data_IF_132738948951
#
_entry.id   IF_132738948951
#
_cell.length_a   1.000
_cell.length_b   1.000
_cell.length_c   1.000
_cell.angle_alpha   90.00
_cell.angle_beta   90.00
_cell.angle_gamma   90.00
#
_symmetry.space_group_name_H-M   'P 1'
#
loop_
_entity.id
_entity.type
_entity.pdbx_description
1 polymer ?
#
# COMPACT_ATOMS: atom_id res chain seq x y z
N UNK A 1 -52.07 -23.34 5.00
CA UNK A 1 -50.73 -23.46 4.98
C UNK A 1 -50.00 -21.95 4.67
N UNK A 2 -49.95 -20.87 5.31
CA UNK A 2 -49.03 -19.52 4.47
C UNK A 2 -48.11 -19.04 5.16
N UNK A 3 -47.84 -19.59 6.36
CA UNK A 3 -47.02 -18.88 7.76
C UNK A 3 -45.61 -19.55 8.24
N UNK A 4 -45.01 -20.66 7.49
CA UNK A 4 -43.85 -21.60 7.78
C UNK A 4 -42.69 -20.82 6.66
N UNK A 5 -43.27 -20.21 5.26
CA UNK A 5 -41.77 -19.95 4.61
C UNK A 5 -41.38 -18.66 5.01
N UNK A 6 -41.80 -17.55 5.68
CA UNK A 6 -40.97 -16.77 6.25
C UNK A 6 -39.55 -16.79 7.19
N UNK A 7 -39.52 -18.08 7.56
CA UNK A 7 -38.22 -18.14 8.89
C UNK A 7 -36.92 -18.22 7.95
N UNK A 8 -37.50 -18.87 6.38
CA UNK A 8 -35.77 -18.94 5.65
C UNK A 8 -35.35 -18.21 5.07
N UNK A 9 -35.59 -17.24 4.94
CA UNK A 9 -35.30 -16.27 4.47
C UNK A 9 -34.26 -15.32 5.49
N UNK A 10 -34.26 -15.85 6.24
CA UNK A 10 -33.22 -14.89 7.17
C UNK A 10 -31.90 -15.28 7.86
N UNK A 11 -31.58 -16.22 7.35
CA UNK A 11 -30.21 -16.73 7.13
C UNK A 11 -29.32 -16.74 5.91
N UNK A 12 -29.71 -15.55 5.44
CA UNK A 12 -28.85 -15.53 3.64
C UNK A 12 -28.26 -14.34 4.03
N UNK A 13 -27.78 -14.12 4.96
CA UNK A 13 -26.95 -12.87 5.17
C UNK A 13 -25.67 -13.13 4.36
N UNK A 14 -24.96 -12.54 3.30
CA UNK A 14 -23.51 -12.58 2.65
C UNK A 14 -22.77 -12.83 4.23
N UNK A 15 -21.85 -13.26 4.00
CA UNK A 15 -20.39 -13.59 4.54
C UNK A 15 -19.55 -12.34 4.52
N UNK A 16 -19.79 -10.70 4.99
CA UNK A 16 -19.11 -10.24 5.75
C UNK A 16 -17.79 -10.72 5.80
N UNK A 17 -16.77 -10.40 5.23
CA UNK A 17 -15.59 -10.98 5.60
C UNK A 17 -15.35 -10.50 6.65
N UNK A 18 -14.90 -11.37 8.03
CA UNK A 18 -14.08 -10.46 9.47
C UNK A 18 -12.96 -10.43 9.22
N UNK A 19 -13.05 -9.19 8.55
CA UNK A 19 -12.18 -8.58 9.23
C UNK A 19 -12.00 -7.95 10.81
N UNK A 20 -11.44 -8.96 11.25
CA UNK A 20 -11.66 -8.91 12.76
C UNK A 20 -10.60 -7.77 13.42
N UNK A 21 -11.81 -6.76 14.20
CA UNK A 21 -11.35 -4.92 14.01
C UNK A 21 -9.67 -5.21 14.32
N UNK A 22 -9.09 -4.35 13.71
CA UNK A 22 -7.60 -4.51 13.28
C UNK A 22 -7.20 -3.03 14.41
N UNK A 23 -6.49 -3.36 14.96
CA UNK A 23 -6.11 -2.43 16.31
C UNK A 23 -5.97 -1.31 15.63
N UNK A 24 -5.69 -1.31 14.53
CA UNK A 24 -4.80 -0.23 13.57
C UNK A 24 -6.39 0.96 13.59
N UNK A 25 -7.32 0.91 13.84
CA UNK A 25 -8.43 1.84 13.23
C UNK A 25 -8.71 3.07 14.43
N UNK A 26 -7.81 2.70 15.77
CA UNK A 26 -8.03 4.12 16.55
C UNK A 26 -6.30 4.66 16.20
N UNK A 27 -5.52 4.16 16.11
CA UNK A 27 -4.40 5.04 15.52
C UNK A 27 -4.63 5.91 14.14
N UNK A 28 -4.98 4.89 13.36
CA UNK A 28 -5.50 5.39 11.93
C UNK A 28 -6.32 6.82 12.00
N UNK A 29 -7.73 6.80 12.69
CA UNK A 29 -8.85 8.08 13.62
C UNK A 29 -7.72 8.88 14.00
N UNK A 30 -7.11 8.51 14.98
CA UNK A 30 -6.14 9.39 15.42
C UNK A 30 -4.59 10.52 15.15
N UNK A 31 -4.19 9.67 13.63
CA UNK A 31 -3.68 10.20 12.74
C UNK A 31 -4.30 11.06 11.95
N UNK A 32 -5.18 11.01 11.30
CA UNK A 32 -6.24 11.47 10.67
C UNK A 32 -6.65 12.76 11.58
N UNK A 33 -7.30 12.86 12.55
CA UNK A 33 -7.65 13.87 13.46
C UNK A 33 -6.73 14.89 13.46
N UNK A 34 -5.42 14.34 13.97
CA UNK A 34 -4.04 15.62 14.40
C UNK A 34 -4.06 15.86 13.06
N UNK A 35 -4.09 15.36 12.03
CA UNK A 35 -3.42 16.22 10.58
C UNK A 35 -4.73 17.48 10.19
N UNK A 36 -5.90 16.50 10.11
CA UNK A 36 -7.01 17.48 10.23
C UNK A 36 -6.54 18.93 11.11
N UNK A 37 -6.55 19.09 12.27
CA UNK A 37 -6.27 20.21 13.23
C UNK A 37 -5.15 20.87 12.61
N UNK A 38 -3.97 20.07 11.85
CA UNK A 38 -2.72 21.32 11.48
C UNK A 38 -3.11 21.83 10.53
N UNK A 39 -3.96 21.15 9.54
CA UNK A 39 -4.78 21.81 8.15
C UNK A 39 -5.71 23.18 9.21
N UNK A 40 -6.56 23.09 9.55
CA UNK A 40 -7.39 23.66 10.51
C UNK A 40 -6.80 24.96 10.78
N UNK A 41 -5.38 24.76 11.86
CA UNK A 41 -4.96 26.05 12.25
C UNK A 41 -3.78 26.98 11.48
N UNK A 42 -3.90 26.29 10.36
CA UNK A 42 -2.87 27.20 9.22
C UNK A 42 -3.81 27.39 8.20
N UNK A 43 -5.07 26.82 8.03
CA UNK A 43 -5.99 28.04 7.32
C UNK A 43 -6.17 29.12 8.37
N UNK A 44 -6.96 29.06 9.49
CA UNK A 44 -6.89 30.20 10.37
C UNK A 44 -5.63 31.00 10.96
N UNK A 45 -4.68 30.44 10.40
CA UNK A 45 -3.52 31.41 10.43
C UNK A 45 -3.15 32.17 8.99
N UNK A 46 -3.90 31.91 7.81
CA UNK A 46 -4.07 32.30 6.26
C UNK A 46 -5.10 33.41 6.01
N UNK A 47 -6.08 32.93 7.15
CA UNK A 47 -7.35 34.55 6.91
C UNK A 47 -6.94 35.22 8.13
N UNK A 48 -6.15 35.09 9.74
CA UNK A 48 -5.88 36.08 10.39
C UNK A 48 -4.74 36.85 9.80
N UNK A 49 -3.51 36.40 8.46
CA UNK A 49 -2.62 36.94 7.94
C UNK A 49 -3.46 37.81 6.93
N UNK A 50 -4.24 37.60 6.29
CA UNK A 50 -4.80 38.18 4.98
C UNK A 50 -5.43 39.48 5.71
N UNK A 51 -6.65 39.24 6.51
CA UNK A 51 -7.03 40.13 7.58
C UNK A 51 -5.80 41.24 8.28
N UNK A 52 -4.33 41.20 8.55
CA UNK A 52 -3.98 42.05 9.41
C UNK A 52 -3.07 42.64 7.78
N UNK A 53 -3.22 42.18 7.00
CA UNK A 53 -2.73 42.98 5.82
C UNK A 53 -3.53 43.89 5.14
N UNK A 54 -5.09 43.66 5.28
CA UNK A 54 -6.15 44.72 4.93
C UNK A 54 -6.31 45.91 6.06
N UNK A 55 -5.85 45.65 7.51
CA UNK A 55 -5.69 46.13 8.11
C UNK A 55 -4.76 47.22 7.69
N UNK A 56 -3.51 46.83 7.58
CA UNK A 56 -1.86 47.49 6.78
C UNK A 56 -2.41 48.63 5.92
N UNK A 57 -2.86 48.18 4.72
CA UNK A 57 -3.34 49.13 3.84
C UNK A 57 -4.52 49.95 4.16
N UNK A 58 -5.31 49.86 4.95
CA UNK A 58 -6.35 50.95 5.89
C UNK A 58 -5.44 51.50 6.38
N UNK A 59 -4.53 51.18 7.46
CA UNK A 59 -3.83 52.01 8.43
C UNK A 59 -2.79 53.21 7.23
N UNK A 60 -2.43 52.84 6.32
CA UNK A 60 -1.39 53.38 5.54
C UNK A 60 -2.42 54.65 4.68
N UNK A 61 -4.12 54.06 4.02
CA UNK A 61 -5.02 55.26 3.95
C UNK A 61 -4.99 56.22 5.12
N UNK A 62 -5.35 55.49 6.14
CA UNK A 62 -5.87 56.58 6.87
C UNK A 62 -4.31 57.79 7.34
N UNK A 63 -3.28 57.25 7.21
CA UNK A 63 -2.02 57.91 7.86
C UNK A 63 -1.73 59.08 6.85
N UNK A 64 -2.18 57.99 5.26
CA UNK A 64 -2.28 59.40 4.15
C UNK A 64 -2.99 60.47 3.86
N UNK A 65 -4.94 59.99 4.66
CA UNK A 65 -5.07 61.63 4.65
C UNK A 65 -5.53 62.39 5.68
N UNK A 66 -4.47 61.88 6.83
CA UNK A 66 -4.07 62.43 7.92
C UNK A 66 -2.82 63.83 7.88
N UNK A 67 -1.92 63.78 6.96
CA UNK A 67 -1.06 64.73 6.41
C UNK A 67 -1.72 65.80 6.43
N UNK A 68 -1.79 66.74 7.78
CA UNK A 68 -2.06 68.41 7.77
C UNK A 68 -3.08 68.32 8.75
N UNK A 69 -3.33 67.05 9.86
CA UNK A 69 -3.94 67.26 11.11
C UNK A 69 -2.88 66.74 11.96
N UNK A 70 -3.07 67.68 13.20
CA UNK A 70 -2.12 67.38 14.56
C UNK A 70 -2.60 66.53 15.21
N UNK A 71 -3.81 65.75 15.61
CA UNK A 71 -4.39 65.12 16.61
C UNK A 71 -4.51 63.74 15.39
N UNK A 72 -4.49 62.94 15.97
CA UNK A 72 -4.57 61.13 15.52
C UNK A 72 -6.05 60.98 15.36
N UNK A 73 -6.59 60.57 14.27
CA UNK A 73 -8.11 60.74 14.69
C UNK A 73 -8.25 58.59 14.97
N UNK A 74 -9.53 58.88 15.83
CA UNK A 74 -9.67 57.90 16.51
C UNK A 74 -9.68 56.48 15.73
N UNK A 75 -10.15 57.07 14.38
CA UNK A 75 -10.14 55.47 13.68
C UNK A 75 -8.71 54.95 13.46
N UNK A 76 -7.42 55.07 13.33
CA UNK A 76 -6.41 55.16 13.24
C UNK A 76 -5.73 54.35 14.42
N UNK A 77 -6.02 54.91 15.93
CA UNK A 77 -5.75 54.46 16.84
C UNK A 77 -6.90 52.78 17.14
N UNK A 78 -8.47 52.47 16.71
CA UNK A 78 -8.54 51.67 16.63
C UNK A 78 -7.73 50.44 15.63
N UNK A 79 -7.60 51.38 14.54
CA UNK A 79 -6.83 50.24 13.61
C UNK A 79 -5.56 49.54 14.22
N UNK A 80 -4.92 50.59 14.43
CA UNK A 80 -3.61 50.27 15.35
C UNK A 80 -3.72 49.14 16.38
N UNK A 81 -4.75 49.20 17.48
CA UNK A 81 -5.18 48.59 18.30
C UNK A 81 -5.24 47.06 18.33
N UNK A 82 -6.14 47.38 17.18
CA UNK A 82 -6.69 45.38 15.96
C UNK A 82 -5.45 45.09 15.15
N UNK A 83 -4.66 45.75 15.41
CA UNK A 83 -3.56 45.18 14.46
C UNK A 83 -2.65 44.61 15.21
N UNK A 84 -2.31 45.49 16.55
CA UNK A 84 -2.22 44.63 18.14
C UNK A 84 -2.43 43.41 18.08
N UNK A 85 -3.70 43.55 18.19
CA UNK A 85 -5.22 42.03 18.88
C UNK A 85 -4.45 40.94 17.82
N UNK A 86 -4.77 41.28 16.71
CA UNK A 86 -4.88 40.15 15.32
C UNK A 86 -2.76 39.49 15.38
N UNK A 87 -2.27 40.64 15.70
CA UNK A 87 -0.78 39.83 16.03
C UNK A 87 -0.21 39.20 17.15
N UNK A 88 -0.99 39.76 18.23
CA UNK A 88 -0.93 38.72 19.63
C UNK A 88 -1.62 37.00 19.46
N UNK A 89 -2.90 37.33 18.59
CA UNK A 89 -3.67 36.13 17.86
C UNK A 89 -2.37 35.14 17.14
N UNK A 90 -1.96 35.78 16.03
CA UNK A 90 -1.29 35.11 15.64
C UNK A 90 -0.20 34.79 16.30
N UNK A 91 0.57 34.92 16.96
CA UNK A 91 1.73 34.73 17.85
C UNK A 91 0.99 33.33 18.89
N UNK A 92 -0.25 33.41 19.49
CA UNK A 92 -0.81 32.18 19.79
C UNK A 92 -1.05 31.27 19.19
N UNK A 93 -1.30 31.45 18.03
CA UNK A 93 -1.74 30.58 17.15
C UNK A 93 -0.65 29.73 16.40
N UNK A 94 0.54 30.63 16.31
CA UNK A 94 1.90 29.72 15.75
C UNK A 94 2.06 29.17 17.04
N UNK A 95 2.19 29.23 18.47
CA UNK A 95 2.60 28.26 19.07
C UNK A 95 1.19 27.43 19.58
N UNK A 96 -0.05 27.53 19.41
CA UNK A 96 -0.95 25.81 18.77
C UNK A 96 -0.82 25.30 17.65
N UNK A 97 -0.50 25.95 16.55
CA UNK A 97 0.28 25.17 15.46
C UNK A 97 1.40 24.79 16.09
N UNK A 98 2.65 24.89 16.10
CA UNK A 98 3.77 24.06 16.53
C UNK A 98 3.08 22.79 17.55
N UNK A 99 2.15 23.29 18.77
CA UNK A 99 2.05 22.29 19.52
C UNK A 99 1.30 20.86 18.72
N UNK A 100 0.39 21.17 18.14
CA UNK A 100 -0.44 20.30 17.18
C UNK A 100 0.50 19.55 15.99
N UNK A 101 1.47 20.67 15.47
CA UNK A 101 2.08 19.52 14.45
C UNK A 101 3.01 18.58 15.32
N UNK A 102 3.77 18.81 16.58
CA UNK A 102 4.34 17.45 17.29
C UNK A 102 3.30 17.10 17.58
N UNK A 103 2.13 16.63 17.92
CA UNK A 103 0.89 16.01 18.31
C UNK A 103 1.22 15.07 17.01
N UNK A 104 0.36 15.41 15.50
CA UNK A 104 0.46 14.86 14.69
C UNK A 104 1.96 14.08 14.21
N UNK A 105 2.87 14.58 14.60
CA UNK A 105 3.89 13.66 14.48
C UNK A 105 3.93 12.49 15.40
N UNK A 106 3.84 12.77 16.31
CA UNK A 106 4.17 11.44 17.38
C UNK A 106 2.40 10.56 17.15
N UNK A 107 1.22 11.23 16.79
CA UNK A 107 0.16 10.05 16.49
C UNK A 107 0.60 9.30 14.62
N UNK A 108 1.32 10.16 14.40
CA UNK A 108 2.06 8.98 13.02
C UNK A 108 3.16 8.03 13.08
N UNK A 109 4.11 8.33 14.24
CA UNK A 109 5.12 7.44 14.58
C UNK A 109 4.43 6.05 15.46
N UNK A 110 3.01 6.66 16.44
CA UNK A 110 2.21 5.68 16.85
C UNK A 110 1.62 4.80 15.74
N UNK A 111 1.06 5.08 14.80
CA UNK A 111 0.71 4.78 13.62
C UNK A 111 1.69 3.26 12.75
N UNK A 112 2.56 4.32 12.28
CA UNK A 112 3.53 3.46 11.99
C UNK A 112 4.09 2.21 12.76
N UNK A 113 4.39 2.58 13.76
CA UNK A 113 4.65 0.77 15.24
C UNK A 113 3.35 0.00 14.98
N UNK A 114 2.41 1.05 14.74
CA UNK A 114 1.13 -0.18 14.91
C UNK A 114 0.75 -0.92 13.72
N UNK A 115 1.24 -0.35 12.36
CA UNK A 115 1.73 -1.17 11.30
C UNK A 115 2.58 -2.28 11.04
N UNK A 116 3.85 -2.01 11.51
CA UNK A 116 4.54 -3.06 11.91
C UNK A 116 4.41 -4.16 12.59
N UNK A 117 3.94 -3.85 13.94
CA UNK A 117 3.11 -4.82 14.39
C UNK A 117 2.18 -6.15 13.61
N UNK A 118 1.20 -4.98 12.99
CA UNK A 118 -0.05 -5.89 12.31
C UNK A 118 0.82 -6.66 11.06
N UNK A 119 1.80 -6.09 10.35
CA UNK A 119 2.59 -6.88 9.38
C UNK A 119 3.77 -8.12 9.84
N UNK A 120 4.19 -7.87 11.46
CA UNK A 120 4.62 -9.09 12.08
C UNK A 120 3.71 -10.08 12.33
N UNK A 121 2.13 -9.37 12.54
CA UNK A 121 1.01 -10.65 13.17
C UNK A 121 0.68 -11.62 11.87
N UNK A 122 0.48 -10.63 10.92
CA UNK A 122 -0.09 -11.66 9.27
C UNK A 122 0.84 -12.29 9.04
N UNK A 123 2.36 -11.82 9.13
CA UNK A 123 3.56 -12.36 8.53
C UNK A 123 3.55 -13.75 9.59
N UNK A 124 3.73 -13.71 10.78
CA UNK A 124 3.34 -14.86 11.34
C UNK A 124 2.47 -16.00 11.51
N UNK A 125 1.22 -15.25 11.37
CA UNK A 125 0.01 -15.76 10.69
C UNK A 125 0.48 -16.73 9.06
N UNK A 126 0.91 -16.24 8.01
CA UNK A 126 1.23 -16.62 6.62
C UNK A 126 2.12 -17.86 7.06
N UNK A 127 3.24 -17.73 8.32
CA UNK A 127 3.90 -19.36 8.17
C UNK A 127 2.87 -20.18 8.88
N UNK A 128 2.08 -20.06 10.08
CA UNK A 128 1.63 -21.10 10.79
C UNK A 128 0.38 -21.60 9.55
N UNK A 129 0.06 -20.88 8.96
CA UNK A 129 -1.31 -21.29 7.79
C UNK A 129 -0.54 -22.38 6.58
N UNK A 130 -0.77 -23.69 6.59
CA UNK A 130 -1.15 -24.36 5.83
C UNK A 130 -1.78 -24.74 3.93
N UNK A 131 -3.03 -23.40 4.43
CA UNK A 131 -3.80 -23.78 3.05
C UNK A 131 -3.36 -22.33 2.30
N UNK A 132 -3.63 -22.66 1.06
CA UNK A 132 -2.81 -21.51 0.13
C UNK A 132 -4.30 -20.66 -0.23
N UNK A 133 -5.08 -20.90 0.17
CA UNK A 133 -6.54 -20.40 -0.49
C UNK A 133 -6.48 -18.76 1.45
N UNK A 134 -6.17 -19.08 2.33
CA UNK A 134 -5.77 -18.09 3.28
C UNK A 134 -4.33 -17.86 3.37
N UNK A 135 -3.22 -18.44 2.89
CA UNK A 135 -1.92 -17.38 2.45
C UNK A 135 -1.96 -16.72 1.11
N UNK A 136 -3.07 -16.64 0.29
CA UNK A 136 -3.09 -16.04 -1.03
C UNK A 136 -3.52 -14.50 -0.02
N UNK A 137 -4.69 -14.98 0.67
CA UNK A 137 -5.40 -13.64 1.12
C UNK A 137 -4.70 -13.32 2.49
N UNK A 138 -3.98 -13.45 3.35
CA UNK A 138 -2.74 -12.87 4.05
C UNK A 138 -1.75 -11.84 3.27
N UNK A 139 -1.23 -12.85 1.79
CA UNK A 139 -0.33 -12.00 0.94
C UNK A 139 -1.18 -10.33 0.46
N UNK A 140 -1.56 -10.81 0.07
CA UNK A 140 -2.67 -9.63 -0.02
C UNK A 140 -2.92 -8.59 1.18
N UNK A 141 -3.43 -9.15 2.25
CA UNK A 141 -3.15 -8.20 3.57
C UNK A 141 -1.92 -7.66 3.55
N UNK A 142 -0.63 -8.35 3.46
CA UNK A 142 0.46 -7.94 3.70
C UNK A 142 0.93 -6.70 2.85
N UNK A 143 0.56 -7.19 1.59
CA UNK A 143 0.99 -5.88 0.64
C UNK A 143 0.01 -4.23 0.63
N UNK A 144 -1.00 -4.83 1.78
CA UNK A 144 -2.12 -3.48 1.33
C UNK A 144 -1.59 -2.57 2.72
N UNK A 145 -1.02 -3.22 3.63
CA UNK A 145 -0.34 -2.87 5.20
C UNK A 145 1.19 -2.36 4.80
N UNK A 146 1.96 -3.21 3.72
CA UNK A 146 2.71 -2.46 3.31
C UNK A 146 2.72 -0.93 2.91
N UNK A 147 1.82 -0.74 1.91
CA UNK A 147 1.42 -0.05 1.05
C UNK A 147 0.98 1.22 1.91
N UNK A 148 0.41 1.01 2.89
CA UNK A 148 -0.28 1.60 4.12
C UNK A 148 0.94 2.37 5.44
N UNK A 149 1.70 1.78 5.49
CA UNK A 149 3.16 1.89 6.18
C UNK A 149 4.00 2.87 5.38
N UNK A 150 4.07 2.57 3.96
CA UNK A 150 4.59 3.20 3.39
C UNK A 150 3.78 4.81 3.00
N UNK A 151 2.41 4.49 2.27
CA UNK A 151 2.01 6.32 2.49
C UNK A 151 2.21 6.84 3.92
N UNK A 152 2.08 6.53 4.96
CA UNK A 152 2.02 6.78 6.15
C UNK A 152 3.71 7.65 6.14
N UNK A 153 4.69 6.56 5.84
CA UNK A 153 6.10 7.14 6.09
C UNK A 153 6.63 8.10 5.43
N UNK A 154 5.76 8.49 4.24
CA UNK A 154 5.95 9.36 3.34
C UNK A 154 5.21 10.46 3.18
N UNK A 155 4.87 10.55 4.48
CA UNK A 155 3.66 11.69 4.32
C UNK A 155 3.99 11.98 5.85
N UNK A 156 5.02 11.53 6.84
CA UNK A 156 5.92 11.91 7.59
C UNK A 156 6.53 13.46 6.54
N UNK A 157 6.60 14.50 7.58
CA UNK A 157 8.11 15.58 6.77
C UNK A 157 9.01 14.50 6.87
N UNK A 158 10.32 14.99 6.00
CA UNK A 158 11.71 14.42 6.23
C UNK A 158 12.08 15.21 7.26
N UNK A 159 12.37 14.46 8.28
CA UNK A 159 12.81 15.79 9.91
C UNK A 159 13.38 17.09 8.80
N UNK A 160 12.77 17.93 9.06
CA UNK A 160 13.43 19.38 9.03
C UNK A 160 14.50 19.46 8.98
N UNK A 161 15.83 19.23 8.47
CA UNK A 161 16.74 19.81 8.62
C UNK A 161 16.95 21.60 8.82
N UNK A 162 17.25 22.27 9.72
CA UNK A 162 17.01 23.59 9.74
C UNK A 162 17.82 23.92 8.58
N UNK A 163 17.15 25.22 8.04
CA UNK A 163 18.07 25.94 7.16
C UNK A 163 19.35 26.19 7.52
N UNK A 164 20.24 26.11 6.65
CA UNK A 164 21.56 26.47 7.41
C UNK A 164 21.75 27.93 7.33
N UNK A 165 22.08 28.35 8.99
CA UNK A 165 22.28 30.06 8.76
C UNK A 165 23.52 30.70 8.20
N UNK A 166 22.90 31.50 7.15
CA UNK A 166 24.04 32.10 6.07
C UNK A 166 25.07 32.86 6.97
N UNK A 167 26.09 31.79 6.55
CA UNK A 167 27.20 32.28 6.84
C UNK A 167 27.51 33.47 7.68
N UNK A 168 27.39 34.14 8.69
CA UNK A 168 27.40 35.78 9.42
C UNK A 168 29.08 35.35 9.60
N UNK A 169 29.49 36.45 9.30
CA UNK A 169 30.75 36.83 9.25
C UNK A 169 31.41 37.45 10.36
N UNK A 170 31.07 36.79 11.38
CA UNK A 170 31.92 37.55 12.55
C UNK A 170 32.95 37.27 12.60
N UNK A 171 33.59 38.61 12.97
CA UNK A 171 35.27 38.18 13.84
C UNK A 171 35.21 37.87 15.36
N UNK A 172 34.45 38.30 16.01
CA UNK A 172 34.46 37.70 17.36
C UNK A 172 34.35 35.81 17.72
N UNK A 173 35.29 35.26 18.63
CA UNK A 173 35.63 34.06 18.56
C UNK A 173 34.55 33.26 19.40
N UNK A 174 33.66 33.94 19.93
CA UNK A 174 32.79 33.26 20.53
C UNK A 174 31.40 32.96 19.74
N UNK A 175 31.29 33.30 19.13
CA UNK A 175 30.27 33.71 17.98
C UNK A 175 30.41 32.46 16.57
N UNK A 176 32.02 32.25 16.70
CA UNK A 176 32.06 31.41 15.80
C UNK A 176 32.17 30.15 15.87
N UNK A 177 32.09 29.71 16.96
CA UNK A 177 32.42 28.67 18.43
C UNK A 177 30.78 28.41 18.58
N UNK A 178 29.85 29.29 18.43
CA UNK A 178 28.60 28.77 18.47
C UNK A 178 27.91 28.48 17.58
N UNK A 179 28.64 28.97 16.40
CA UNK A 179 28.41 28.52 15.13
C UNK A 179 28.68 27.10 14.35
N UNK A 180 29.91 26.83 15.13
CA UNK A 180 30.83 25.46 15.15
C UNK A 180 29.84 24.73 15.59
N UNK A 181 29.09 24.48 16.83
CA UNK A 181 28.47 23.64 17.60
C UNK A 181 27.16 23.84 16.97
N UNK A 182 26.61 24.54 16.64
CA UNK A 182 25.24 24.75 15.84
C UNK A 182 25.42 24.27 14.34
N UNK A 183 26.29 24.29 13.96
CA UNK A 183 26.43 23.20 12.82
C UNK A 183 26.98 21.65 12.83
N UNK A 184 28.13 21.15 13.87
CA UNK A 184 27.63 20.15 14.21
C UNK A 184 26.48 19.53 15.07
N UNK A 185 25.76 20.42 15.32
CA UNK A 185 24.08 19.73 16.07
C UNK A 185 22.93 19.94 14.76
N UNK A 186 23.72 20.47 13.45
CA UNK A 186 22.96 20.26 12.17
C UNK A 186 23.54 19.08 11.42
N UNK A 187 24.60 18.30 11.52
CA UNK A 187 25.14 17.51 11.32
C UNK A 187 24.74 16.11 11.80
N UNK A 188 24.81 15.91 12.69
CA UNK A 188 24.29 15.10 13.93
C UNK A 188 22.97 14.78 13.30
N UNK A 189 22.15 15.47 12.87
CA UNK A 189 20.34 15.40 12.22
C UNK A 189 20.61 14.80 10.78
N UNK A 190 21.78 15.17 10.05
CA UNK A 190 21.73 14.27 9.22
C UNK A 190 22.53 13.49 9.36
N UNK A 191 23.47 12.87 9.47
CA UNK A 191 23.46 11.51 10.36
C UNK A 191 22.62 10.65 10.99
N UNK A 192 21.58 10.99 11.44
CA UNK A 192 20.36 10.55 12.14
C UNK A 192 19.77 9.98 10.79
N UNK A 193 19.38 11.06 10.16
CA UNK A 193 18.57 10.86 8.74
C UNK A 193 19.11 9.86 7.49
N UNK A 194 20.30 10.03 7.79
CA UNK A 194 21.19 9.15 6.86
C UNK A 194 21.28 7.73 7.33
N UNK A 195 21.36 7.51 8.69
CA UNK A 195 21.44 6.22 9.06
C UNK A 195 19.39 5.39 9.10
N UNK A 196 18.70 6.54 9.20
CA UNK A 196 16.94 6.26 8.61
C UNK A 196 17.03 5.61 7.21
N UNK A 197 17.52 6.55 6.53
CA UNK A 197 17.43 6.10 4.96
C UNK A 197 18.33 4.93 4.54
N UNK A 198 19.72 4.75 5.46
CA UNK A 198 20.26 3.22 5.39
C UNK A 198 19.40 2.09 5.94
N UNK A 199 18.61 2.02 6.97
CA UNK A 199 17.43 1.25 7.18
C UNK A 199 16.40 0.93 6.71
N UNK A 200 16.23 1.92 5.85
CA UNK A 200 14.65 1.78 4.34
C UNK A 200 15.44 1.25 3.43
N UNK A 201 16.64 1.55 3.73
CA UNK A 201 17.25 0.69 2.21
C UNK A 201 17.77 -0.67 2.30
N UNK A 202 17.74 -1.41 3.75
CA UNK A 202 17.66 -2.12 4.01
C UNK A 202 16.47 -3.27 3.97
N UNK A 203 15.79 -2.36 4.69
CA UNK A 203 14.01 -2.89 5.38
C UNK A 203 13.45 -2.98 3.68
N UNK A 204 13.52 -2.39 2.54
CA UNK A 204 13.13 -2.63 0.74
C UNK A 204 14.18 -3.56 0.25
N UNK A 205 15.14 -3.95 0.63
CA UNK A 205 15.95 -5.02 -0.20
C UNK A 205 15.61 -6.31 0.70
N UNK A 206 15.34 -5.98 1.86
CA UNK A 206 14.75 -7.25 3.16
C UNK A 206 13.55 -8.36 2.39
N UNK A 207 12.85 -6.95 1.80
CA UNK A 207 11.16 -7.45 1.24
C UNK A 207 10.79 -7.45 0.01
N UNK A 208 11.90 -7.22 -0.55
CA UNK A 208 12.12 -7.73 -2.31
C UNK A 208 12.90 -9.39 -2.27
N UNK A 209 13.54 -9.53 -1.74
CA UNK A 209 14.43 -10.89 -1.51
C UNK A 209 13.01 -11.50 -0.88
N UNK A 210 12.35 -10.97 0.34
CA UNK A 210 11.07 -11.85 0.78
C UNK A 210 9.87 -12.22 -0.12
N UNK A 211 9.67 -11.37 -1.27
CA UNK A 211 8.04 -10.76 -2.05
C UNK A 211 8.59 -12.08 -3.46
N UNK A 212 9.87 -11.95 -3.60
CA UNK A 212 10.67 -12.99 -4.70
C UNK A 212 10.57 -14.34 -4.15
N UNK A 213 11.07 -15.32 -2.69
CA UNK A 213 11.05 -16.32 -2.19
C UNK A 213 9.46 -16.68 -2.00
N UNK A 214 8.58 -15.52 -1.89
CA UNK A 214 6.95 -15.74 -2.24
C UNK A 214 6.39 -15.75 -3.10
N UNK A 215 7.03 -15.52 -4.51
CA UNK A 215 6.25 -15.77 -5.58
C UNK A 215 6.94 -17.15 -6.29
N UNK A 216 8.13 -17.29 -5.54
CA UNK A 216 9.37 -18.42 -6.24
C UNK A 216 8.35 -19.90 -5.55
N UNK A 217 7.60 -19.84 -4.00
CA UNK A 217 7.35 -20.70 -3.71
C UNK A 217 5.71 -21.21 -4.40
N UNK A 218 5.15 -19.95 -4.41
CA UNK A 218 4.04 -19.90 -5.07
C UNK A 218 3.85 -20.62 -7.22
N UNK A 219 4.80 -20.12 -7.74
CA UNK A 219 4.99 -20.54 -8.76
C UNK A 219 5.65 -22.00 -8.86
N UNK A 220 6.93 -22.62 -8.15
CA UNK A 220 6.93 -24.36 -7.82
C UNK A 220 5.60 -24.88 -7.19
N UNK A 221 4.85 -24.55 -6.44
CA UNK A 221 3.77 -25.06 -6.04
C UNK A 221 2.92 -25.09 -7.34
N UNK A 222 2.41 -24.41 -7.82
CA UNK A 222 1.81 -23.97 -9.06
C UNK A 222 2.03 -25.31 -10.06
N UNK A 223 3.35 -25.64 -10.33
CA UNK A 223 3.58 -26.67 -11.18
C UNK A 223 3.64 -28.33 -11.02
N UNK A 224 2.94 -28.13 -9.56
CA UNK A 224 2.43 -29.30 -9.18
C UNK A 224 0.71 -29.88 -9.20
N UNK A 225 0.27 -28.34 -9.14
CA UNK A 225 -0.77 -28.52 -9.28
C UNK A 225 -1.48 -28.32 -11.21
N UNK A 226 -0.40 -27.99 -11.89
CA UNK A 226 -0.03 -27.99 -12.99
C UNK A 226 -0.37 -29.18 -13.08
N UNK A 227 0.28 -30.38 -12.90
CA UNK A 227 0.49 -32.36 -13.29
C UNK A 227 -0.52 -32.74 -12.79
N UNK A 228 -1.69 -32.57 -11.96
CA UNK A 228 -2.89 -32.92 -11.87
C UNK A 228 -3.77 -32.26 -12.32
N UNK A 229 -3.65 -31.69 -12.92
CA UNK A 229 -4.66 -31.05 -13.94
C UNK A 229 -4.67 -31.74 -15.12
N UNK A 230 -3.30 -32.66 -15.27
CA UNK A 230 -3.16 -33.01 -16.87
C UNK A 230 -4.05 -34.53 -17.05
N UNK A 231 -4.85 -34.84 -16.24
CA UNK A 231 -5.91 -35.81 -16.22
C UNK A 231 -6.92 -35.77 -17.05
N UNK A 232 -6.30 -36.19 -18.37
CA UNK A 232 -6.70 -36.57 -19.26
C UNK A 232 -8.11 -36.20 -19.97
N UNK A 233 -7.54 -35.29 -21.33
CA UNK A 233 -8.52 -35.15 -22.29
C UNK A 233 -8.25 -36.38 -23.04
N UNK A 234 -9.17 -37.84 -23.34
CA UNK A 234 -9.31 -38.69 -24.48
C UNK A 234 -10.02 -38.83 -25.48
N UNK A 235 -9.21 -38.28 -26.75
CA UNK A 235 -10.18 -37.92 -27.93
C UNK A 235 -9.84 -39.08 -28.17
N UNK A 236 -11.79 -40.31 -28.97
CA UNK A 236 -11.77 -41.22 -29.73
C UNK A 236 -11.77 -40.97 -31.28
N UNK A 237 -11.20 -41.75 -31.80
CA UNK A 237 -10.43 -40.95 -32.91
C UNK A 237 -11.89 -42.00 -33.81
N UNK A 238 -12.17 -43.15 -33.24
CA UNK A 238 -13.19 -44.04 -34.19
C UNK A 238 -14.58 -43.26 -34.18
N UNK A 239 -14.51 -42.18 -32.55
CA UNK A 239 -16.38 -42.04 -32.97
C UNK A 239 -16.14 -40.31 -33.15
N UNK A 240 -14.71 -39.70 -32.96
CA UNK A 240 -15.06 -38.18 -32.49
C UNK A 240 -15.38 -37.68 -31.16
N UNK A 241 -15.66 -38.58 -30.56
CA UNK A 241 -16.17 -38.22 -29.21
C UNK A 241 -15.10 -37.58 -28.31
N UNK A 242 -15.05 -36.71 -27.47
CA UNK A 242 -14.29 -36.24 -26.57
C UNK A 242 -15.31 -36.46 -25.05
N UNK A 243 -13.93 -37.82 -24.21
CA UNK A 243 -14.26 -37.47 -22.80
C UNK A 243 -13.60 -37.30 -22.06
N UNK A 244 -13.76 -36.77 -20.89
CA UNK A 244 -12.85 -36.17 -19.88
C UNK A 244 -13.70 -36.90 -18.48
N UNK A 245 -12.94 -37.71 -18.06
CA UNK A 245 -12.80 -38.80 -17.03
C UNK A 245 -11.83 -38.06 -15.91
N UNK A 246 -12.39 -37.43 -14.58
CA UNK A 246 -12.07 -37.23 -13.34
C UNK A 246 -11.51 -38.80 -12.69
N UNK A 247 -10.67 -38.98 -12.03
CA UNK A 247 -10.22 -40.02 -11.55
C UNK A 247 -10.74 -40.38 -10.22
N UNK A 248 -11.14 -41.10 -9.25
CA UNK A 248 -11.90 -41.55 -7.92
C UNK A 248 -10.81 -41.49 -7.49
N UNK A 249 -10.81 -40.35 -6.27
CA UNK A 249 -9.77 -40.14 -5.32
C UNK A 249 -10.36 -41.72 -4.09
N UNK A 250 -9.70 -42.98 -4.82
CA UNK A 250 -9.51 -44.18 -3.82
C UNK A 250 -8.39 -43.63 -2.83
N UNK A 251 -8.43 -43.52 -1.33
CA UNK A 251 -7.65 -43.26 -0.89
C UNK A 251 -8.36 -42.80 0.73
N UNK A 252 -8.73 -43.56 1.74
CA UNK A 252 -9.09 -44.14 3.05
C UNK A 252 -8.54 -45.40 3.33
N UNK A 253 -7.40 -45.29 4.40
CA UNK A 253 -7.14 -46.93 4.86
C UNK A 253 -8.05 -46.93 6.21
N UNK A 254 -9.07 -48.10 5.78
CA UNK A 254 -9.74 -48.11 7.12
C UNK A 254 -9.11 -49.95 7.33
N UNK A 255 -8.42 -49.79 8.68
CA UNK A 255 -7.93 -51.07 9.33
C UNK A 255 -8.94 -52.40 9.42
N UNK A 256 -8.54 -53.35 8.81
CA UNK A 256 -9.62 -54.31 9.06
C UNK A 256 -8.86 -55.32 10.05
N UNK A 257 -9.51 -54.58 11.43
CA UNK A 257 -9.08 -55.63 12.48
C UNK A 257 -10.72 -57.12 12.42
N UNK A 258 -10.15 -58.18 13.37
CA UNK A 258 -11.14 -59.35 12.88
C UNK A 258 -11.86 -59.74 13.73
N UNK A 259 -13.56 -60.20 13.19
CA UNK A 259 -14.20 -61.62 14.37
C UNK A 259 -14.08 -61.31 15.37
N UNK A 260 -15.81 -61.08 15.46
CA UNK A 260 -16.37 -61.90 16.04
C UNK A 260 -18.50 -61.44 15.80
N UNK A 261 -19.16 -62.50 16.59
CA UNK A 261 -20.30 -62.09 16.50
C UNK A 261 -21.38 -62.02 17.35
N UNK A 262 -22.85 -61.64 17.87
CA UNK A 262 -23.69 -61.95 16.95
C UNK A 262 -24.82 -61.05 17.33
N UNK A 263 -25.91 -60.65 16.60
CA UNK A 263 -27.18 -60.51 16.32
C UNK A 263 -27.72 -59.03 15.75
N UNK A 264 -28.70 -59.95 15.53
CA UNK A 264 -29.81 -58.19 14.19
C UNK A 264 -30.73 -59.17 13.23
N UNK A 265 -32.18 -59.28 13.61
CA UNK A 265 -32.84 -59.93 12.63
C UNK A 265 -33.61 -59.04 11.96
N UNK A 266 -33.61 -58.52 10.96
CA UNK A 266 -34.86 -57.66 9.85
C UNK A 266 -35.06 -58.16 8.61
N UNK A 267 -35.61 -58.22 7.87
CA UNK A 267 -36.14 -59.26 7.09
C UNK A 267 -37.13 -58.14 5.97
N UNK A 268 -36.85 -57.81 4.52
CA UNK A 268 -37.85 -57.31 3.19
C UNK A 268 -37.45 -55.93 3.20
N UNK A 269 -37.34 -55.89 1.65
CA UNK A 269 -37.66 -56.51 0.74
C UNK A 269 -38.29 -55.98 -0.70
N UNK A 270 -37.79 -56.14 -1.69
CA UNK A 270 -38.07 -55.76 -3.02
C UNK A 270 -38.72 -54.50 -4.13
N UNK A 271 -37.43 -54.54 -4.64
CA UNK A 271 -37.63 -53.88 -5.96
C UNK A 271 -38.05 -52.89 -6.86
N UNK A 272 -38.36 -52.48 -8.11
CA UNK A 272 -38.47 -51.65 -8.41
C UNK A 272 -39.49 -50.91 -9.62
N UNK A 273 -40.22 -50.21 -10.25
CA UNK A 273 -40.12 -49.78 -11.33
C UNK A 273 -39.76 -48.64 -11.79
N UNK A 274 -39.66 -48.06 -12.77
CA UNK A 274 -38.88 -46.64 -13.87
C UNK A 274 -40.06 -46.21 -14.55
N UNK A 275 -40.20 -45.08 -15.57
CA UNK A 275 -40.50 -44.78 -16.67
C UNK A 275 -40.19 -43.26 -16.80
N UNK A 276 -40.24 -42.45 -17.85
CA UNK A 276 -39.13 -41.40 -18.56
C UNK A 276 -40.25 -41.10 -18.90
N UNK A 277 -40.05 -39.54 -19.19
CA UNK A 277 -41.09 -38.41 -20.14
C UNK A 277 -40.27 -37.42 -20.64
N UNK A 278 -40.24 -36.74 -21.97
CA UNK A 278 -40.35 -35.90 -22.96
C UNK A 278 -41.37 -35.43 -22.78
N UNK A 279 -40.93 -33.71 -23.54
CA UNK A 279 -41.21 -32.94 -25.01
C UNK A 279 -41.33 -31.75 -24.60
N UNK A 280 -40.41 -30.55 -24.89
CA UNK A 280 -41.37 -29.49 -25.61
C UNK A 280 -40.21 -28.83 -26.81
N UNK A 281 -40.45 -27.94 -27.78
CA UNK A 281 -39.31 -27.15 -28.25
C UNK A 281 -40.65 -25.55 -28.65
N UNK A 282 -40.13 -24.69 -29.35
CA UNK A 282 -39.29 -24.72 -30.87
C UNK A 282 -38.72 -23.07 -30.92
N UNK A 283 -38.93 -22.08 -31.76
CA UNK A 283 -37.54 -21.75 -32.88
C UNK A 283 -37.07 -20.54 -32.98
N UNK A 284 -36.57 -20.03 -34.10
CA UNK A 284 -36.26 -20.26 -35.34
C UNK A 284 -34.64 -20.04 -35.78
N UNK A 285 -33.99 -19.53 -37.36
CA UNK A 285 -34.56 -19.20 -38.12
C UNK A 285 -33.28 -19.54 -39.29
N UNK A 286 -34.02 -19.74 -40.56
CA UNK A 286 -33.29 -19.21 -42.13
C UNK A 286 -32.23 -19.31 -42.54
N UNK A 287 -31.90 -19.38 -44.07
CA UNK A 287 -31.09 -20.36 -44.78
C UNK A 287 -30.59 -19.16 -46.00
N UNK A 288 -30.03 -19.11 -47.41
CA UNK A 288 -29.12 -20.22 -47.55
C UNK A 288 -28.55 -20.80 -48.46
N UNK A 289 -27.88 -21.38 -49.17
CA UNK A 289 -26.69 -21.18 -50.05
C UNK A 289 -26.10 -22.27 -50.94
N UNK A 290 -26.53 -22.75 -52.44
CA UNK A 290 -26.32 -23.92 -52.72
C UNK A 290 -24.86 -24.33 -53.93
N UNK A 291 -24.70 -25.48 -55.06
CA UNK A 291 -23.74 -26.31 -54.84
C UNK A 291 -22.84 -27.06 -56.02
N UNK A 292 -22.54 -27.87 -56.06
CA UNK A 292 -21.13 -28.28 -56.43
C UNK A 292 -20.35 -29.44 -56.25
N UNK A 293 -20.17 -30.63 -57.07
CA UNK A 293 -19.20 -31.59 -57.29
C UNK A 293 -18.68 -31.59 -58.61
N UNK A 294 -18.57 -33.10 -58.72
CA UNK A 294 -17.85 -34.50 -57.91
C UNK A 294 -17.22 -34.92 -58.64
N UNK A 295 -16.35 -36.25 -57.86
CA UNK A 295 -15.03 -37.53 -58.27
C UNK A 295 -13.76 -36.79 -58.16
N UNK A 296 -12.45 -37.12 -57.74
CA UNK A 296 -12.64 -38.57 -58.00
C UNK A 296 -11.44 -38.95 -56.96
N UNK A 297 -10.98 -40.39 -57.82
CA UNK A 297 -10.04 -41.14 -56.53
C UNK A 297 -8.19 -40.57 -56.46
N UNK A 298 -7.83 -40.92 -54.89
CA UNK A 298 -6.32 -41.61 -55.02
C UNK A 298 -5.21 -40.92 -55.58
N UNK A 299 -4.63 -40.83 -54.67
CA UNK A 299 -2.94 -40.89 -54.58
C UNK A 299 -2.23 -41.07 -53.57
N UNK A 300 -1.10 -41.38 -53.35
CA UNK A 300 -0.60 -41.19 -52.02
C UNK A 300 0.55 -40.07 -52.10
N UNK A 301 0.86 -39.47 -50.79
CA UNK A 301 1.76 -38.24 -50.62
C UNK A 301 2.05 -38.88 -49.26
N UNK A 302 3.53 -38.35 -49.19
CA UNK A 302 4.50 -39.01 -47.76
C UNK A 302 3.55 -38.37 -46.97
N UNK A 303 3.77 -38.73 -45.16
CA UNK A 303 3.78 -37.89 -44.27
C UNK A 303 4.36 -36.67 -44.33
N UNK A 304 3.57 -35.28 -44.48
CA UNK A 304 4.16 -34.10 -44.16
C UNK A 304 4.42 -33.51 -42.73
N UNK A 305 5.47 -33.83 -42.35
CA UNK A 305 5.50 -33.33 -40.86
C UNK A 305 4.61 -31.81 -40.60
N UNK A 306 4.09 -32.01 -40.27
CA UNK A 306 3.48 -30.05 -39.54
C UNK A 306 3.75 -30.38 -38.50
N UNK A 307 4.89 -29.88 -38.35
CA UNK A 307 5.31 -28.78 -37.71
C UNK A 307 4.56 -27.72 -37.00
N UNK A 308 3.92 -28.05 -35.50
CA UNK A 308 3.46 -27.85 -34.91
C UNK A 308 3.86 -26.65 -34.51
N UNK A 309 3.10 -25.22 -35.36
CA UNK A 309 2.97 -23.83 -35.25
C UNK A 309 3.05 -23.62 -34.22
N UNK A 310 3.70 -23.16 -33.07
CA UNK A 310 3.79 -23.28 -31.90
C UNK A 310 2.57 -22.07 -31.38
N UNK A 311 1.61 -22.08 -31.87
CA UNK A 311 0.46 -21.23 -31.45
C UNK A 311 0.25 -20.96 -29.91
N UNK A 312 0.93 -20.74 -29.09
CA UNK A 312 0.81 -20.53 -27.69
C UNK A 312 0.88 -18.96 -27.81
N UNK A 313 -0.67 -18.13 -27.46
CA UNK A 313 0.06 -16.66 -27.19
C UNK A 313 1.43 -16.62 -26.04
N UNK A 314 2.18 -16.25 -26.74
CA UNK A 314 3.46 -15.96 -25.75
C UNK A 314 3.16 -14.63 -24.54
N UNK A 315 2.23 -15.62 -23.69
CA UNK A 315 2.31 -14.79 -22.56
C UNK A 315 3.65 -14.38 -21.67
N UNK A 316 3.82 -13.21 -21.89
CA UNK A 316 5.10 -12.84 -22.08
C UNK A 316 5.68 -12.94 -20.52
N UNK A 317 7.14 -13.43 -20.19
CA UNK A 317 7.34 -12.83 -19.35
C UNK A 317 7.73 -11.27 -18.85
N UNK A 318 7.33 -10.80 -20.24
CA UNK A 318 7.09 -8.97 -19.87
C UNK A 318 5.94 -8.69 -18.84
N UNK A 319 4.56 -9.91 -18.58
CA UNK A 319 3.83 -9.86 -17.43
C UNK A 319 4.08 -9.72 -15.88
N UNK A 320 5.47 -10.65 -15.57
CA UNK A 320 5.93 -10.18 -14.37
C UNK A 320 6.89 -9.25 -13.92
N UNK A 321 7.52 -8.82 -15.20
CA UNK A 321 8.39 -7.90 -15.58
C UNK A 321 7.74 -6.41 -15.47
N UNK A 322 6.90 -6.24 -16.30
CA UNK A 322 5.55 -5.02 -16.26
C UNK A 322 5.31 -4.82 -14.27
N UNK A 323 4.68 -6.04 -13.52
CA UNK A 323 4.42 -5.95 -12.59
C UNK A 323 5.36 -5.93 -11.50
N UNK A 324 6.61 -5.82 -11.64
CA UNK A 324 8.02 -5.45 -11.27
C UNK A 324 8.10 -4.28 -11.55
N UNK A 325 7.92 -3.51 -12.79
CA UNK A 325 8.11 -2.46 -12.41
C UNK A 325 7.28 -0.94 -12.00
N UNK A 326 6.60 -0.95 -11.07
CA UNK A 326 5.76 0.13 -10.85
C UNK A 326 6.46 0.74 -9.54
N UNK A 327 8.15 -0.17 -9.38
CA UNK A 327 8.83 0.41 -7.82
C UNK A 327 10.52 0.31 -8.29
N UNK A 328 11.09 0.05 -9.45
CA UNK A 328 12.33 0.14 -9.96
C UNK A 328 13.34 1.27 -9.31
N UNK A 329 12.70 2.35 -9.19
CA UNK A 329 13.27 3.96 -9.28
C UNK A 329 13.67 3.97 -7.29
N UNK A 330 12.54 3.83 -6.73
CA UNK A 330 12.93 4.22 -5.21
C UNK A 330 14.06 3.73 -4.77
N UNK A 331 14.68 2.32 -4.24
CA UNK A 331 15.45 1.99 -3.95
C UNK A 331 17.21 3.08 -4.51
N UNK A 332 17.03 3.39 -5.89
CA UNK A 332 18.32 4.18 -6.56
C UNK A 332 17.65 5.66 -6.43
N UNK A 333 16.61 6.16 -5.99
CA UNK A 333 17.11 7.40 -5.77
C UNK A 333 17.24 8.05 -3.90
N UNK A 334 16.93 6.59 -3.56
CA UNK A 334 17.19 6.21 -1.87
C UNK A 334 19.05 6.14 -1.86
N UNK A 335 19.42 5.62 -2.66
CA UNK A 335 20.94 5.60 -2.68
C UNK A 335 21.30 6.93 -3.37
N UNK A 336 20.88 7.72 -4.05
CA UNK A 336 20.75 8.97 -4.80
C UNK A 336 20.72 9.66 -3.29
N UNK A 337 19.74 9.88 -2.51
CA UNK A 337 19.77 11.16 -1.71
C UNK A 337 20.45 10.21 -0.04
N UNK A 338 21.29 9.08 -0.22
CA UNK A 338 21.89 8.44 1.09
C UNK A 338 23.27 9.57 0.67
N UNK A 339 23.81 9.09 -0.52
CA UNK A 339 24.39 9.81 -1.41
C UNK A 339 25.12 11.51 -1.06
N UNK A 340 23.83 12.19 -1.30
CA UNK A 340 23.90 13.33 -1.28
C UNK A 340 23.57 13.68 0.05
N UNK A 341 23.34 13.30 1.05
CA UNK A 341 23.27 13.70 2.65
C UNK A 341 24.42 13.30 3.48
N UNK A 342 25.11 12.35 2.77
CA UNK A 342 26.78 12.07 3.36
C UNK A 342 27.74 12.91 2.38
N UNK A 343 27.83 13.68 1.22
CA UNK A 343 28.23 14.78 1.04
C UNK A 343 27.71 15.93 1.66
N UNK A 344 26.56 15.90 2.37
CA UNK A 344 25.94 16.89 3.40
C UNK A 344 26.62 17.30 4.39
N UNK A 345 26.78 15.69 5.46
CA UNK A 345 27.79 15.89 6.62
C UNK A 345 29.24 16.13 6.59
N UNK A 346 29.32 15.96 5.43
CA UNK A 346 31.00 16.31 5.08
C UNK A 346 31.24 17.74 5.00
N UNK A 347 30.04 18.57 4.17
CA UNK A 347 30.44 19.76 3.85
C UNK A 347 30.28 20.80 5.55
N UNK A 348 29.20 20.00 6.08
CA UNK A 348 28.77 20.69 7.60
C UNK A 348 30.39 20.50 8.71
N UNK A 349 30.71 19.18 8.46
CA UNK A 349 31.85 19.00 9.55
C UNK A 349 33.24 19.58 8.80
N UNK A 350 33.88 19.75 7.82
CA UNK A 350 34.58 20.80 6.98
C UNK A 350 34.27 22.25 7.18
N UNK A 351 33.00 22.80 7.61
CA UNK A 351 33.14 24.06 7.98
C UNK A 351 33.05 24.06 9.45
N UNK A 352 32.31 23.45 10.33
CA UNK A 352 32.47 23.62 11.84
C UNK A 352 34.10 23.71 11.92
N UNK A 353 34.71 22.56 11.33
CA UNK A 353 36.20 21.93 11.51
C UNK A 353 37.16 23.87 11.11
N UNK A 354 36.66 24.82 10.22
CA UNK A 354 37.16 25.87 9.53
C UNK A 354 36.60 26.93 10.82
N UNK A 355 35.69 27.13 11.07
CA UNK A 355 35.13 28.11 11.76
C UNK A 355 35.83 27.68 13.51
N UNK A 356 36.48 26.42 13.91
CA UNK A 356 37.42 26.24 15.51
C UNK A 356 38.70 26.75 14.63
N UNK A 357 38.81 26.34 13.62
CA UNK A 357 40.07 26.95 13.07
C UNK A 357 40.56 28.29 13.17
N UNK A 358 39.47 29.08 12.33
CA UNK A 358 39.84 30.59 12.57
C UNK A 358 39.48 31.09 14.11
N UNK A 359 38.57 30.70 14.92
CA UNK A 359 38.12 30.93 16.43
C UNK A 359 38.86 30.77 17.15
N UNK A 360 40.21 29.46 17.15
CA UNK A 360 41.36 29.52 17.36
C UNK A 360 42.68 30.39 17.13
N UNK A 361 42.28 30.69 16.06
CA UNK A 361 43.30 31.98 15.02
C UNK A 361 43.44 33.55 15.95
N UNK A 362 42.47 33.52 16.56
CA UNK A 362 41.79 34.97 16.94
C UNK A 362 41.62 34.43 18.81
N UNK A 363 42.27 33.85 19.07
CA UNK A 363 42.92 34.00 21.10
C UNK A 363 44.36 33.84 21.21
#
# INVERSE_FOLDING_TARGET
>A
MKRVLLALWLCLVPGVPVWAASGLDTPRTQAQEARARVRELREQQQVLRAELNTLAGRIEQLKAGQKGRLVAGSELEQALRRSQELSGQLTGLAQSLAGAESEAERRHLALHTALSEELDRVRAAWDATSDRRARAGLLERMRTLRAERDAVRTALPPSQVPALPGAATSDDAEDLLEQADALRDTEDKVHQRLQALRARLTEVREERELERRMSDFLGEESMFDEQDRRLRLSIDTATRNISVSATPRTGIPFLVAGDEAPGGIGSGGASPPASPGTVVSPPPASTPGTPGGPYNSDNGTPPTYQQAIDSRPQVGTVRAQVLASDFPEDVRGLEQEAARLESLARELDSRADSLERRARELR
#
